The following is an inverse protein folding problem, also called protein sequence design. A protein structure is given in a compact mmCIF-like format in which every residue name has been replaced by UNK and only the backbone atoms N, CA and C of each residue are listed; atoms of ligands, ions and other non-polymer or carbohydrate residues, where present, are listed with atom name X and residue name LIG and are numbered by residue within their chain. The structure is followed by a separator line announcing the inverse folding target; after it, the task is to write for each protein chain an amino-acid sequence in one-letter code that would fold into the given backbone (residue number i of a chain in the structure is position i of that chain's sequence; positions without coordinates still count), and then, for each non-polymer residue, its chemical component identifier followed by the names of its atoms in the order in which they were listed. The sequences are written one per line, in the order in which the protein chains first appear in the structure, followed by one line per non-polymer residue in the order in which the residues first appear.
data_IF_063827740295
#
_entry.id   IF_063827740295
#
_cell.length_a   1.000
_cell.length_b   1.000
_cell.length_c   1.000
_cell.angle_alpha   90.00
_cell.angle_beta   90.00
_cell.angle_gamma   90.00
#
_symmetry.space_group_name_H-M   'P 1'
#
loop_
_entity.id
_entity.type
_entity.pdbx_description
1 polymer ?
#
# COMPACT_ATOMS: atom_id res chain seq x y z
N UNK A 1 10.91 24.22 10.90
CA UNK A 1 11.22 22.92 12.11
C UNK A 1 9.82 22.85 12.32
N UNK A 2 9.29 22.15 11.95
CA UNK A 2 7.76 21.54 12.97
C UNK A 2 8.08 21.08 13.92
N UNK A 3 8.17 21.60 15.17
CA UNK A 3 7.92 20.72 16.14
C UNK A 3 6.56 19.81 16.17
N UNK A 4 7.01 18.40 16.05
CA UNK A 4 6.03 17.71 16.10
C UNK A 4 5.48 17.45 17.50
N UNK A 5 3.96 18.03 17.52
CA UNK A 5 3.74 17.74 19.33
C UNK A 5 3.95 16.88 19.54
N UNK A 6 4.76 16.26 19.99
CA UNK A 6 5.10 14.98 20.98
C UNK A 6 4.48 14.62 22.41
N UNK A 7 3.78 16.06 22.70
CA UNK A 7 3.51 16.34 24.01
C UNK A 7 1.94 15.64 24.46
N UNK A 8 1.49 14.97 23.49
CA UNK A 8 0.04 14.34 23.98
C UNK A 8 -0.09 12.84 22.90
N UNK A 9 0.84 12.06 22.71
CA UNK A 9 0.83 10.71 22.10
C UNK A 9 0.68 10.05 22.68
N UNK A 10 -0.35 8.48 22.64
CA UNK A 10 -0.75 7.86 23.19
C UNK A 10 0.31 6.62 23.13
N UNK A 11 0.85 5.47 24.43
CA UNK A 11 1.76 4.90 24.40
C UNK A 11 1.77 3.68 22.95
N UNK A 12 0.01 4.06 22.20
CA UNK A 12 0.28 2.90 21.12
C UNK A 12 0.71 3.53 19.72
N UNK A 13 0.25 5.15 19.94
CA UNK A 13 0.89 6.05 18.52
C UNK A 13 2.21 6.16 18.91
N UNK A 14 3.27 6.28 19.81
CA UNK A 14 4.49 6.36 20.17
C UNK A 14 5.31 4.59 19.63
N UNK A 15 4.24 3.47 20.14
CA UNK A 15 4.97 2.46 19.35
C UNK A 15 4.83 2.16 17.74
N UNK A 16 3.46 2.61 17.18
CA UNK A 16 3.74 2.80 15.58
C UNK A 16 4.79 3.72 15.38
N UNK A 17 4.55 4.78 15.47
CA UNK A 17 5.94 5.69 15.47
C UNK A 17 7.04 5.40 15.37
N UNK A 18 7.57 4.24 16.11
CA UNK A 18 9.04 3.83 16.30
C UNK A 18 8.80 2.50 15.17
N UNK A 19 8.32 1.85 15.03
CA UNK A 19 8.32 0.60 14.27
C UNK A 19 7.92 1.16 13.28
N UNK A 20 7.28 2.13 12.61
CA UNK A 20 7.76 1.99 11.50
C UNK A 20 9.01 2.79 11.14
N UNK A 21 9.27 3.80 11.77
CA UNK A 21 10.38 4.44 11.73
C UNK A 21 12.03 3.33 11.33
N UNK A 22 11.61 2.70 12.43
CA UNK A 22 13.03 1.08 12.25
C UNK A 22 12.72 0.21 11.20
N UNK A 23 11.28 -0.29 11.01
CA UNK A 23 11.40 -1.21 9.86
C UNK A 23 10.70 -0.72 8.65
N UNK A 24 10.89 0.54 8.38
CA UNK A 24 9.88 1.20 7.08
C UNK A 24 10.81 0.20 5.80
N UNK A 25 11.49 -0.10 5.29
CA UNK A 25 11.72 -1.07 4.78
C UNK A 25 10.85 -2.46 4.82
N UNK A 26 11.26 -3.26 5.50
CA UNK A 26 10.06 -4.11 5.86
C UNK A 26 9.01 -3.79 5.57
N UNK A 27 8.52 -2.90 6.07
CA UNK A 27 7.04 -2.35 5.95
C UNK A 27 6.69 -2.17 4.19
N UNK A 28 7.46 -1.59 3.64
CA UNK A 28 7.62 -1.58 1.70
C UNK A 28 8.05 -3.46 1.54
N UNK A 29 8.62 -4.06 2.21
CA UNK A 29 8.97 -5.23 1.39
C UNK A 29 7.31 -6.31 1.69
N UNK A 30 6.64 -6.29 3.33
CA UNK A 30 5.41 -6.54 3.35
C UNK A 30 4.65 -6.71 2.42
N UNK A 31 4.45 -4.77 2.33
CA UNK A 31 3.59 -4.66 1.19
C UNK A 31 3.66 -5.35 -0.01
N UNK A 32 4.75 -5.19 -0.48
CA UNK A 32 5.04 -5.46 -1.76
C UNK A 32 4.33 -7.47 -2.28
N UNK A 33 4.71 -7.96 -0.93
CA UNK A 33 4.24 -9.14 -0.97
C UNK A 33 2.51 -9.11 -0.92
N UNK A 34 2.18 -8.53 -0.14
CA UNK A 34 0.76 -8.85 -0.15
C UNK A 34 -0.23 -8.21 -0.88
N UNK A 35 0.15 -6.90 -1.29
CA UNK A 35 -0.26 -5.98 -2.63
C UNK A 35 -0.46 -6.29 -3.91
N UNK A 36 0.72 -7.41 -3.94
CA UNK A 36 0.61 -8.19 -5.47
C UNK A 36 1.40 -6.79 -6.62
N UNK A 37 1.64 -5.78 -6.11
CA UNK A 37 2.48 -4.88 -7.21
C UNK A 37 3.34 -4.43 -6.50
N UNK A 38 4.52 -3.97 -7.65
CA UNK A 38 5.46 -3.36 -7.44
C UNK A 38 5.40 -2.18 -6.86
N UNK A 39 6.83 -1.89 -5.49
CA UNK A 39 6.46 -0.67 -5.10
C UNK A 39 8.48 0.18 -5.20
N UNK A 40 8.26 1.13 -6.20
CA UNK A 40 9.84 1.53 -6.04
C UNK A 40 9.96 2.64 -4.77
N UNK A 41 11.35 2.26 -4.49
CA UNK A 41 12.12 3.03 -3.40
C UNK A 41 11.49 4.45 -3.52
N UNK A 42 12.00 4.61 -4.23
CA UNK A 42 11.07 6.35 -4.48
C UNK A 42 9.67 6.35 -4.36
N UNK A 43 8.55 5.64 -4.69
CA UNK A 43 7.26 5.89 -4.37
C UNK A 43 7.37 5.28 -3.01
N UNK A 44 7.92 4.47 -2.61
CA UNK A 44 7.92 3.84 -1.05
C UNK A 44 8.17 5.50 -0.07
N UNK A 45 9.20 6.37 -0.67
CA UNK A 45 9.78 7.50 -0.14
C UNK A 45 8.73 8.85 0.07
N UNK A 46 7.92 8.76 -0.82
CA UNK A 46 7.05 9.51 -1.17
C UNK A 46 5.50 9.16 -0.23
N UNK A 47 5.06 7.56 -0.25
CA UNK A 47 4.67 7.44 0.60
C UNK A 47 4.96 7.79 1.93
N UNK A 48 5.72 7.57 2.43
CA UNK A 48 6.33 7.56 4.02
C UNK A 48 6.34 9.18 4.55
N UNK A 49 6.87 10.12 3.52
CA UNK A 49 6.75 11.60 3.34
C UNK A 49 5.34 12.42 3.86
N UNK A 50 4.32 11.71 2.74
CA UNK A 50 2.50 12.03 2.69
C UNK A 50 2.31 10.96 4.51
N UNK A 51 2.61 10.49 4.88
CA UNK A 51 2.20 9.51 5.71
C UNK A 51 2.59 10.36 6.90
N UNK A 52 4.13 10.97 7.03
CA UNK A 52 4.43 11.87 8.31
C UNK A 52 4.39 12.72 8.77
N UNK A 53 3.99 13.29 7.54
CA UNK A 53 3.46 15.32 7.20
C UNK A 53 1.79 15.18 7.76
N UNK A 54 0.94 14.31 7.26
CA UNK A 54 0.01 13.74 7.65
C UNK A 54 -0.66 13.30 9.65
N UNK A 55 0.12 12.95 10.03
CA UNK A 55 0.57 12.03 11.54
C UNK A 55 -0.25 11.19 10.81
N UNK A 56 -0.21 10.17 9.84
CA UNK A 56 -0.97 8.92 9.98
C UNK A 56 -1.48 8.02 10.85
N UNK A 57 0.01 8.20 11.87
CA UNK A 57 0.03 6.97 12.68
C UNK A 57 -0.95 7.13 13.96
N UNK A 58 -1.70 8.38 14.30
CA UNK A 58 -2.38 8.59 14.94
C UNK A 58 -3.96 8.38 14.51
N UNK A 59 -4.05 7.78 12.96
CA UNK A 59 -5.62 7.21 12.79
C UNK A 59 -6.05 6.09 13.67
N UNK A 60 -7.31 6.60 14.01
CA UNK A 60 -7.81 5.91 15.57
C UNK A 60 -8.02 4.11 15.37
N UNK A 61 -7.62 3.34 13.75
CA UNK A 61 -7.41 2.57 13.63
C UNK A 61 -6.14 2.15 13.33
N UNK A 62 -5.04 2.54 13.39
CA UNK A 62 -3.64 2.47 13.06
C UNK A 62 -3.17 1.27 14.15
N UNK A 63 -2.77 0.47 13.49
CA UNK A 63 -2.26 -1.02 14.40
C UNK A 63 -0.92 -1.41 13.75
N UNK A 64 0.19 -1.70 14.45
CA UNK A 64 1.03 -2.56 14.33
C UNK A 64 1.50 -3.22 13.01
N UNK A 65 0.27 -4.00 12.72
CA UNK A 65 0.18 -5.03 11.73
C UNK A 65 -0.76 -4.32 10.45
N UNK A 66 -1.13 -3.17 10.73
CA UNK A 66 -1.87 -2.19 9.38
C UNK A 66 -0.97 -1.27 8.85
N UNK A 67 -0.05 -1.12 9.72
CA UNK A 67 1.19 -0.15 8.93
C UNK A 67 1.53 -0.15 7.42
N UNK A 68 1.95 -1.68 7.47
CA UNK A 68 2.36 -0.87 6.03
C UNK A 68 1.71 -1.04 4.50
N UNK A 69 -0.21 -1.76 5.00
CA UNK A 69 -0.80 -1.56 3.89
C UNK A 69 -1.50 0.01 4.30
N UNK A 70 -1.43 0.83 5.75
CA UNK A 70 -1.85 1.99 6.08
C UNK A 70 -1.09 3.01 5.42
N UNK A 71 0.53 2.72 5.01
CA UNK A 71 1.10 3.57 4.07
C UNK A 71 0.73 3.91 2.66
N UNK A 72 0.66 2.77 2.21
CA UNK A 72 -0.09 3.23 1.41
C UNK A 72 -1.57 3.49 0.51
N UNK A 73 -2.48 3.42 1.68
CA UNK A 73 -3.74 3.80 1.60
C UNK A 73 -4.33 5.36 1.89
N UNK A 74 -3.36 6.11 2.14
CA UNK A 74 -3.31 7.48 2.27
C UNK A 74 -2.64 8.17 1.18
N UNK A 75 -2.09 7.76 0.08
CA UNK A 75 -1.80 7.85 -1.24
C UNK A 75 -3.04 8.74 -2.16
N UNK A 76 -2.66 9.55 -2.94
CA UNK A 76 -4.07 9.70 -4.25
C UNK A 76 -3.79 8.39 -5.05
N UNK A 77 -5.25 8.11 -5.72
CA UNK A 77 -5.12 7.72 -6.95
C UNK A 77 -4.16 7.96 -7.80
N UNK A 78 -3.57 6.73 -8.26
CA UNK A 78 -2.33 6.82 -9.18
C UNK A 78 -2.95 6.32 -10.46
N UNK A 79 -2.65 6.42 -12.03
CA UNK A 79 -2.65 5.93 -12.79
C UNK A 79 -1.37 4.42 -13.02
N UNK A 80 -2.52 3.09 -13.05
CA UNK A 80 -2.06 1.76 -13.02
C UNK A 80 -1.10 1.10 -14.19
N UNK A 81 -1.16 2.10 -15.11
CA UNK A 81 -0.73 2.10 -16.46
C UNK A 81 0.62 1.82 -16.78
N UNK A 82 1.37 0.74 -17.20
CA UNK A 82 2.75 0.36 -17.04
C UNK A 82 2.92 -0.40 -15.65
N UNK A 83 2.32 -0.36 -14.71
CA UNK A 83 2.72 -0.86 -13.04
C UNK A 83 2.75 -2.61 -13.38
N UNK A 84 4.05 -2.87 -12.38
CA UNK A 84 4.50 -3.78 -12.50
C UNK A 84 3.90 -4.90 -11.14
N UNK A 85 2.82 -6.18 -11.89
CA UNK A 85 2.23 -6.57 -11.08
C UNK A 85 2.87 -8.12 -11.10
N UNK A 86 3.30 -8.76 -9.96
CA UNK A 86 3.33 -9.77 -9.25
C UNK A 86 3.40 -10.82 -10.02
N UNK A 87 4.19 -11.67 -10.81
CA UNK A 87 3.77 -13.09 -11.44
C UNK A 87 2.84 -14.08 -10.28
N UNK A 88 2.21 -14.44 -10.44
CA UNK A 88 2.02 -15.51 -9.67
C UNK A 88 0.45 -15.01 -8.76
N UNK A 89 0.87 -13.52 -8.50
CA UNK A 89 0.39 -13.32 -7.69
C UNK A 89 -1.30 -13.41 -7.36
N UNK A 90 -2.28 -13.06 -6.18
CA UNK A 90 -3.91 -13.32 -5.96
C UNK A 90 -4.27 -11.52 -7.32
N UNK A 91 -3.24 -10.81 -7.10
CA UNK A 91 -4.04 -9.72 -7.59
C UNK A 91 -3.82 -9.98 -9.26
N UNK A 92 -2.40 -10.57 -10.04
CA UNK A 92 -2.56 -10.41 -11.33
C UNK A 92 -3.87 -11.50 -11.95
N UNK A 93 -4.07 -12.57 -11.04
CA UNK A 93 -4.66 -13.52 -11.09
C UNK A 93 -6.58 -13.20 -11.62
N UNK A 94 -6.61 -12.01 -10.75
CA UNK A 94 -8.28 -11.24 -10.93
C UNK A 94 -8.15 -10.16 -12.45
N UNK A 95 -6.78 -9.41 -12.14
CA UNK A 95 -6.66 -8.59 -13.48
C UNK A 95 -6.72 -9.87 -14.87
N UNK A 96 -6.07 -10.75 -14.82
CA UNK A 96 -6.46 -11.59 -15.84
C UNK A 96 -7.87 -12.05 -16.46
N UNK A 97 -8.60 -11.92 -15.42
CA UNK A 97 -10.12 -12.23 -15.53
C UNK A 97 -10.79 -10.99 -16.18
N UNK A 98 -10.07 -9.80 -16.03
CA UNK A 98 -10.82 -8.45 -16.70
C UNK A 98 -10.93 -8.38 -18.07
N UNK A 99 -11.52 -8.46 -18.90
CA UNK A 99 -11.49 -7.51 -20.74
C UNK A 99 -10.73 -6.33 -20.58
N UNK A 100 -11.22 -5.40 -19.74
CA UNK A 100 -10.88 -4.13 -20.13
C UNK A 100 -9.34 -4.41 -19.49
N UNK A 101 -8.59 -5.10 -18.97
CA UNK A 101 -7.48 -5.36 -18.36
C UNK A 101 -6.44 -5.69 -19.39
N UNK A 102 -5.10 -5.78 -19.46
CA UNK A 102 -4.50 -7.11 -20.15
C UNK A 102 -2.94 -7.46 -19.05
N UNK A 103 -2.06 -7.96 -19.82
CA UNK A 103 -0.92 -8.38 -18.90
C UNK A 103 0.30 -9.32 -19.97
N UNK A 104 1.57 -7.65 -20.26
CA UNK A 104 2.49 -7.73 -21.03
C UNK A 104 3.70 -8.25 -19.78
N UNK A 105 3.99 -10.11 -21.00
CA UNK A 105 4.77 -10.08 -20.49
C UNK A 105 6.73 -9.11 -20.37
N UNK A 106 6.95 -9.44 -19.29
CA UNK A 106 8.65 -8.35 -19.38
C UNK A 106 9.45 -10.51 -18.89
N UNK A 107 9.98 -10.78 -19.94
CA UNK A 107 11.59 -11.53 -19.62
C UNK A 107 12.50 -11.38 -18.89
N UNK A 108 12.88 -12.06 -17.96
CA UNK A 108 13.66 -11.97 -16.92
C UNK A 108 13.43 -11.27 -16.00
N UNK A 109 12.12 -10.81 -15.36
CA UNK A 109 11.38 -10.33 -14.23
C UNK A 109 10.29 -10.81 -13.69
N UNK A 110 10.57 -11.46 -12.45
CA UNK A 110 9.09 -11.88 -11.67
C UNK A 110 7.89 -10.88 -11.75
N UNK A 111 7.83 -9.86 -12.54
CA UNK A 111 6.72 -9.26 -12.65
C UNK A 111 5.81 -8.83 -14.05
N UNK A 112 4.74 -8.77 -14.64
CA UNK A 112 4.23 -8.36 -15.74
C UNK A 112 3.55 -6.81 -15.38
N UNK A 113 3.75 -6.53 -17.03
CA UNK A 113 3.20 -5.28 -16.81
C UNK A 113 1.44 -5.21 -16.96
N UNK A 114 0.80 -4.26 -16.28
CA UNK A 114 -0.72 -3.79 -16.86
C UNK A 114 -0.91 -3.04 -17.51
N UNK A 115 -1.68 -3.00 -18.21
CA UNK A 115 -1.92 -1.97 -19.63
C UNK A 115 -3.31 -2.38 -19.52
N UNK A 116 -4.04 -1.28 -20.36
CA UNK A 116 -5.38 -1.16 -20.80
C UNK A 116 -5.52 -2.07 -21.98
N UNK A 117 -6.70 -2.62 -22.27
CA UNK A 117 -7.09 -3.37 -23.20
C UNK A 117 -7.73 -2.86 -24.60
N UNK A 118 -7.52 -1.76 -24.77
CA UNK A 118 -7.79 -0.91 -25.19
C UNK A 118 -7.01 0.16 -26.80
N UNK A 119 -7.42 0.25 -27.81
CA UNK A 119 -6.47 1.26 -28.70
C UNK A 119 -6.43 2.41 -28.48
N UNK A 120 -7.85 3.18 -28.23
CA UNK A 120 -7.43 4.57 -27.96
C UNK A 120 -7.07 5.13 -26.65
N UNK A 121 -6.41 3.88 -25.66
CA UNK A 121 -6.08 4.38 -24.07
C UNK A 121 -7.74 4.31 -23.71
N UNK A 122 -7.07 3.97 -22.02
CA UNK A 122 -8.29 3.80 -21.37
C UNK A 122 -7.74 4.80 -20.22
N UNK A 123 -8.29 5.65 -19.78
CA UNK A 123 -7.87 6.59 -18.41
C UNK A 123 -8.04 5.75 -17.07
N UNK A 124 -7.23 5.24 -16.29
CA UNK A 124 -7.33 4.08 -15.22
C UNK A 124 -6.91 4.80 -13.72
N UNK A 125 -7.69 4.15 -13.24
CA UNK A 125 -7.01 4.59 -11.60
C UNK A 125 -6.91 3.61 -10.66
N UNK A 126 -5.93 3.13 -9.69
CA UNK A 126 -5.54 2.37 -8.57
C UNK A 126 -5.78 2.94 -7.43
N UNK A 127 -5.99 2.66 -6.26
CA UNK A 127 -6.39 2.78 -4.97
C UNK A 127 -6.40 1.98 -4.23
N UNK A 128 -5.67 2.11 -2.67
CA UNK A 128 -5.84 1.01 -1.73
C UNK A 128 -6.99 2.02 -0.75
N UNK A 129 -7.60 1.26 -0.54
CA UNK A 129 -9.13 2.28 0.21
C UNK A 129 -10.03 1.29 0.77
N UNK A 130 -11.11 1.93 1.53
CA UNK A 130 -12.19 0.93 2.04
C UNK A 130 -11.35 0.18 3.61
N UNK A 131 -10.24 0.89 4.34
CA UNK A 131 -10.34 0.21 5.67
C UNK A 131 -11.41 -0.10 6.21
N UNK A 132 -10.88 -1.69 6.67
CA UNK A 132 -12.52 -2.35 7.68
C UNK A 132 -12.13 -3.15 8.85
N UNK A 133 -12.73 -2.85 9.76
CA UNK A 133 -12.28 -3.73 11.02
C UNK A 133 -13.86 -4.43 11.12
N UNK A 134 -13.28 -5.77 10.89
CA UNK A 134 -14.81 -6.83 11.22
C UNK A 134 -14.51 -7.19 12.75
N UNK A 135 -15.89 -6.65 13.85
CA UNK A 135 -15.72 -7.14 15.04
C UNK A 135 -16.47 -8.34 15.34
N UNK A 136 -17.08 -9.02 14.14
CA UNK A 136 -18.29 -9.54 14.76
C UNK A 136 -18.05 -11.20 15.04
N UNK A 137 -16.68 -11.73 15.17
CA UNK A 137 -16.19 -13.17 15.05
C UNK A 137 -15.31 -12.82 16.89
N UNK A 138 -15.36 -13.94 17.47
CA UNK A 138 -14.96 -14.05 18.58
C UNK A 138 -13.72 -14.49 18.36
N UNK A 139 -12.98 -14.62 17.27
CA UNK A 139 -11.62 -15.51 16.95
C UNK A 139 -10.52 -14.20 16.87
N UNK A 140 -10.69 -12.54 17.14
CA UNK A 140 -10.05 -11.51 17.45
C UNK A 140 -10.69 -10.88 16.09
N UNK A 141 -9.86 -9.58 16.31
CA UNK A 141 -10.06 -8.54 15.22
C UNK A 141 -9.82 -9.02 13.40
N UNK A 142 -10.82 -9.01 13.01
CA UNK A 142 -10.72 -9.53 11.39
C UNK A 142 -10.24 -8.08 10.60
N UNK A 143 -9.18 -7.52 10.11
CA UNK A 143 -9.00 -6.32 9.25
C UNK A 143 -8.91 -6.69 7.81
N UNK A 144 -9.01 -5.80 7.20
CA UNK A 144 -9.18 -5.50 5.47
C UNK A 144 -8.91 -4.52 4.93
N UNK A 145 -8.35 -4.62 3.70
CA UNK A 145 -8.82 -2.87 3.10
C UNK A 145 -8.68 -3.68 1.20
N UNK A 146 -9.36 -2.79 0.56
CA UNK A 146 -9.14 -2.86 -0.81
C UNK A 146 -8.35 -2.16 -1.96
N UNK A 147 -7.69 -3.24 -2.62
CA UNK A 147 -7.48 -2.67 -4.06
C UNK A 147 -8.58 -2.33 -4.46
N UNK A 148 -8.71 -1.15 -5.18
CA UNK A 148 -9.77 -1.60 -6.63
C UNK A 148 -8.67 -0.27 -7.85
N UNK A 149 -9.08 -1.09 -8.81
CA UNK A 149 -8.83 -0.74 -10.09
C UNK A 149 -10.33 -0.23 -10.97
N UNK A 150 -10.52 1.14 -11.42
CA UNK A 150 -11.15 1.91 -12.06
C UNK A 150 -11.26 2.71 -13.26
N UNK A 151 -12.06 2.44 -14.15
CA UNK A 151 -11.42 3.03 -15.50
C UNK A 151 -12.86 4.16 -15.59
N UNK A 152 -12.16 5.46 -16.15
CA UNK A 152 -13.19 6.73 -16.30
C UNK A 152 -14.16 6.37 -17.69
N UNK A 153 -15.23 6.70 -16.92
CA UNK A 153 -16.40 6.50 -18.51
C UNK A 153 -16.93 6.97 -18.97
N UNK A 154 -16.43 8.66 -18.51
CA UNK A 154 -16.87 10.12 -18.65
C UNK A 154 -16.51 10.28 -20.12
N UNK A 155 -17.55 10.96 -20.68
CA UNK A 155 -17.49 11.47 -22.06
C UNK A 155 -16.44 13.05 -21.76
N UNK A 156 -16.40 13.50 -20.65
CA UNK A 156 -16.14 14.61 -20.12
C UNK A 156 -15.14 14.63 -19.02
N UNK A 157 -13.37 15.07 -19.57
CA UNK A 157 -12.25 15.00 -18.88
C UNK A 157 -12.54 15.84 -17.41
N UNK A 158 -13.00 17.02 -17.75
CA UNK A 158 -13.59 17.74 -16.19
C UNK A 158 -13.96 16.86 -15.30
N UNK A 159 -15.27 16.21 -15.67
CA UNK A 159 -16.22 15.31 -14.63
C UNK A 159 -16.08 13.43 -14.60
N UNK A 160 -14.80 13.35 -14.65
CA UNK A 160 -14.26 11.83 -14.93
C UNK A 160 -15.44 11.36 -13.68
N UNK A 161 -16.01 9.85 -14.04
CA UNK A 161 -16.99 8.94 -13.92
C UNK A 161 -16.35 7.91 -13.70
N UNK A 162 -16.41 7.11 -12.53
CA UNK A 162 -15.27 6.09 -12.17
C UNK A 162 -16.23 4.49 -12.13
N UNK A 163 -15.72 3.90 -13.64
CA UNK A 163 -16.13 2.32 -13.42
C UNK A 163 -15.53 1.49 -12.54
N UNK A 164 -15.79 0.52 -11.32
CA UNK A 164 -14.96 -0.18 -11.02
C UNK A 164 -14.62 -1.49 -11.80
N UNK A 165 -13.27 -1.63 -12.03
CA UNK A 165 -13.10 -3.11 -13.33
C UNK A 165 -12.50 -4.25 -12.22
N UNK A 166 -12.07 -3.90 -11.11
CA UNK A 166 -11.13 -4.69 -9.70
C UNK A 166 -11.66 -3.99 -8.76
N UNK A 167 -11.96 -4.95 -7.94
CA UNK A 167 -12.40 -4.26 -6.31
C UNK A 167 -11.89 -6.30 -5.62
N UNK A 168 -10.79 -6.08 -5.04
CA UNK A 168 -10.28 -7.06 -4.35
C UNK A 168 -9.57 -6.54 -3.00
N UNK A 169 -10.29 -7.28 -2.20
CA UNK A 169 -10.58 -7.70 -0.32
C UNK A 169 -8.69 -8.30 -0.32
N UNK A 170 -8.56 -7.42 0.75
CA UNK A 170 -7.12 -8.09 1.44
C UNK A 170 -7.13 -7.89 2.83
N UNK A 171 -6.81 -9.28 3.21
CA UNK A 171 -7.16 -9.06 4.57
C UNK A 171 -5.62 -9.40 5.26
N UNK A 172 -5.79 -8.34 6.30
CA UNK A 172 -4.52 -7.84 6.85
C UNK A 172 -3.94 -9.12 7.92
N UNK A 173 -3.26 -9.69 7.91
CA UNK A 173 -2.76 -10.82 8.86
C UNK A 173 -2.66 -10.40 9.97
N UNK A 174 -3.02 -11.00 11.01
CA UNK A 174 -2.59 -10.87 12.45
C UNK A 174 -1.47 -11.07 12.80
N UNK A 175 -1.07 -10.12 13.64
CA UNK A 175 0.52 -10.44 14.11
C UNK A 175 1.84 -11.04 12.82
N UNK A 176 1.32 -10.71 11.29
CA UNK A 176 1.87 -11.12 10.02
C UNK A 176 3.42 -10.27 9.91
N UNK A 177 2.70 -9.01 10.95
CA UNK A 177 3.78 -7.94 10.16
C UNK A 177 5.00 -8.08 11.04
N UNK A 178 4.37 -8.05 12.59
CA UNK A 178 5.37 -8.48 13.95
C UNK A 178 6.15 -9.55 13.48
N UNK A 179 5.71 -10.77 13.30
CA UNK A 179 6.12 -11.93 12.64
C UNK A 179 7.49 -11.96 11.65
N UNK A 180 6.81 -10.98 10.82
CA UNK A 180 7.62 -10.50 9.58
C UNK A 180 8.92 -9.81 10.14
N UNK A 181 8.71 -9.17 11.00
CA UNK A 181 10.34 -8.24 11.44
C UNK A 181 11.10 -8.66 12.08
N UNK A 182 10.54 -9.97 13.17
CA UNK A 182 11.31 -10.74 13.85
C UNK A 182 12.17 -11.88 12.84
N UNK A 183 11.63 -12.45 11.85
CA UNK A 183 11.98 -13.59 11.01
C UNK A 183 13.07 -13.13 10.26
N UNK A 184 13.40 -11.32 10.12
CA UNK A 184 14.15 -10.94 8.75
C UNK A 184 15.75 -10.44 9.77
N UNK A 185 16.85 -11.14 9.64
CA UNK A 185 17.76 -10.60 10.57
C UNK A 185 19.23 -10.55 9.78
N UNK A 186 18.73 -10.91 8.02
CA UNK A 186 20.63 -10.24 7.55
C UNK A 186 20.27 -9.54 6.31
N UNK A 187 19.52 -9.05 5.46
CA UNK A 187 19.06 -8.24 4.09
C UNK A 187 18.32 -7.17 4.58
N UNK A 188 18.88 -6.25 4.95
CA UNK A 188 17.70 -4.71 5.20
C UNK A 188 18.15 -3.72 4.41
N UNK A 189 17.10 -3.20 3.37
CA UNK A 189 17.68 -1.87 2.79
C UNK A 189 17.45 -0.70 3.41
N UNK A 190 18.99 -0.49 3.06
CA UNK A 190 19.36 0.56 3.96
C UNK A 190 19.57 2.14 3.41
N UNK A 191 18.97 2.21 2.59
CA UNK A 191 18.30 3.63 1.57
C UNK A 191 17.29 3.70 2.16
N UNK A 192 16.15 2.83 2.08
CA UNK A 192 15.04 3.22 3.17
C UNK A 192 14.65 3.23 4.43
N UNK A 193 15.69 2.72 5.07
CA UNK A 193 15.82 2.88 6.60
C UNK A 193 16.48 3.77 6.88
N UNK A 194 17.40 4.50 6.42
CA UNK A 194 18.38 5.88 6.72
C UNK A 194 17.21 7.04 6.30
N UNK A 195 16.55 7.08 5.41
CA UNK A 195 15.20 7.64 4.57
C UNK A 195 14.81 8.13 6.10
N UNK A 196 13.94 6.72 6.44
CA UNK A 196 12.69 6.95 7.82
C UNK A 196 13.61 7.53 8.84
N UNK A 197 14.71 7.18 8.94
CA UNK A 197 15.77 7.79 10.68
C UNK A 197 15.24 9.51 10.17
N UNK A 198 15.89 9.74 9.03
CA UNK A 198 16.11 11.19 9.00
C UNK A 198 14.96 11.89 8.40
N UNK A 199 13.76 11.34 8.48
CA UNK A 199 12.44 11.60 7.47
C UNK A 199 11.86 12.10 9.31
N UNK A 200 12.00 10.99 10.37
CA UNK A 200 10.70 10.75 11.65
C UNK A 200 12.38 10.62 12.31
N UNK A 201 12.12 11.87 13.25
CA UNK A 201 13.23 12.28 14.46
C UNK A 201 12.66 11.28 15.68
N UNK A 202 13.60 10.75 16.46
CA UNK A 202 13.64 10.04 17.94
C UNK A 202 12.46 10.81 18.68
N UNK A 203 11.58 9.98 19.11
CA UNK A 203 10.57 10.89 19.92
C UNK A 203 10.82 9.90 21.67
#
# INVERSE_FOLDING_TARGET
MNKIRIEVMSKKEIAIYKIIRDNFDLAVDFAREHLGYYISNDKAKKCLKTYFLSQCWTYPYSTVNNIPFMLFNFEPMINPDGLLIKKGSSLERIIRKTSDLKMEHISGLDYNRLLPNSRDGMPLAIILWNHQLDKTESSGLKESICIEISKDVSQNSMRPEWKTLINKKIKIPNDGFIKFINAKTVYRNKKLQDFAHKLMPPI
#
